data_IF_687067998334
#
_entry.id   IF_687067998334
#
_cell.length_a   1.000
_cell.length_b   1.000
_cell.length_c   1.000
_cell.angle_alpha   90.00
_cell.angle_beta   90.00
_cell.angle_gamma   90.00
#
_symmetry.space_group_name_H-M   'P 1'
#
loop_
_entity.id
_entity.type
_entity.pdbx_description
1 polymer ?
#
# COMPACT_ATOMS: atom_id res chain seq x y z
N UNK A 1 20.03 -1.96 -8.55
CA UNK A 1 19.57 -1.66 -6.75
C UNK A 1 18.38 -0.55 -6.75
N UNK A 2 17.59 -1.09 -6.17
CA UNK A 2 16.58 0.01 -5.93
C UNK A 2 17.05 0.68 -4.64
N UNK A 3 17.57 1.23 -4.21
CA UNK A 3 18.29 2.38 -2.92
C UNK A 3 16.57 2.85 -2.52
N UNK A 4 16.03 2.43 -1.56
CA UNK A 4 15.78 3.50 -0.19
C UNK A 4 14.63 4.84 -0.95
N UNK A 5 14.49 4.89 -1.86
CA UNK A 5 13.26 5.75 -2.16
C UNK A 5 12.41 5.29 -1.49
N UNK A 6 11.96 6.78 -1.04
CA UNK A 6 10.15 7.13 -0.86
C UNK A 6 9.23 7.00 -1.76
N UNK A 7 8.67 6.16 -2.54
CA UNK A 7 7.78 6.34 -3.51
C UNK A 7 6.57 7.06 -3.54
N UNK A 8 6.85 7.89 -4.68
CA UNK A 8 4.95 9.20 -4.35
C UNK A 8 4.62 8.94 -4.52
N UNK A 9 3.44 9.37 -3.62
CA UNK A 9 2.06 8.94 -3.08
C UNK A 9 1.03 8.64 -4.26
N UNK A 10 0.77 9.02 -5.37
CA UNK A 10 0.52 9.01 -6.67
C UNK A 10 0.89 7.49 -7.69
N UNK A 11 2.46 7.19 -7.52
CA UNK A 11 2.51 6.46 -7.84
C UNK A 11 2.32 5.16 -6.92
N UNK A 12 1.99 5.09 -5.63
CA UNK A 12 1.71 3.98 -5.20
C UNK A 12 0.09 4.15 -5.09
N UNK A 13 -0.82 5.24 -5.38
CA UNK A 13 -2.27 4.80 -5.75
C UNK A 13 -2.23 4.17 -7.12
N UNK A 14 -1.14 4.30 -8.50
CA UNK A 14 -1.27 3.79 -9.65
C UNK A 14 -0.88 2.33 -9.36
N UNK A 15 -0.27 1.95 -8.15
CA UNK A 15 -0.39 0.38 -8.80
C UNK A 15 -1.24 -0.09 -7.59
N UNK A 16 -1.97 0.63 -6.42
CA UNK A 16 -3.07 0.20 -5.92
C UNK A 16 -4.29 0.10 -6.82
N UNK A 17 -4.44 0.52 -7.61
CA UNK A 17 -5.27 1.00 -8.84
C UNK A 17 -5.20 -0.47 -9.63
N UNK A 18 -3.92 -0.65 -9.92
CA UNK A 18 -3.56 -2.63 -10.79
C UNK A 18 -3.98 -3.24 -9.86
N UNK A 19 -3.49 -3.11 -8.61
CA UNK A 19 -4.11 -4.18 -7.54
C UNK A 19 -5.22 -4.63 -7.31
N UNK A 20 -6.45 -3.71 -7.25
CA UNK A 20 -7.66 -3.44 -7.86
C UNK A 20 -7.78 -4.07 -8.09
N UNK A 21 -7.80 -4.03 -10.18
CA UNK A 21 -8.07 -4.49 -11.46
C UNK A 21 -7.92 -5.63 -11.55
N UNK A 22 -6.79 -6.41 -11.19
CA UNK A 22 -6.07 -7.44 -11.43
C UNK A 22 -6.63 -8.50 -10.25
N UNK A 23 -7.14 -9.62 -11.18
CA UNK A 23 -7.62 -10.74 -10.34
C UNK A 23 -7.31 -11.20 -9.13
N UNK A 24 -7.64 -12.58 -8.12
CA UNK A 24 -7.06 -12.62 -6.59
C UNK A 24 -5.32 -13.44 -7.07
N UNK A 25 -5.89 -14.72 -8.24
CA UNK A 25 -5.06 -15.33 -8.23
C UNK A 25 -3.76 -14.55 -8.59
N UNK A 26 -3.76 -13.89 -9.33
CA UNK A 26 -2.68 -12.81 -10.10
C UNK A 26 -2.27 -11.84 -9.03
N UNK A 27 -2.97 -11.60 -7.68
CA UNK A 27 -2.76 -10.54 -6.92
C UNK A 27 -1.32 -10.22 -6.16
N UNK A 28 -1.16 -11.52 -5.86
CA UNK A 28 0.35 -12.07 -5.12
C UNK A 28 1.05 -11.25 -5.06
N UNK A 29 1.99 -11.35 -5.89
CA UNK A 29 3.42 -10.36 -6.69
C UNK A 29 2.97 -9.15 -6.27
N UNK A 30 2.15 -7.90 -6.21
CA UNK A 30 1.49 -6.89 -6.19
C UNK A 30 1.41 -6.56 -4.92
N UNK A 31 0.37 -7.50 -4.31
CA UNK A 31 0.25 -7.35 -2.55
C UNK A 31 1.64 -7.15 -1.58
N UNK A 32 2.24 -8.22 -1.83
CA UNK A 32 4.10 -8.30 -1.61
C UNK A 32 4.70 -7.22 -1.78
N UNK A 33 4.80 -6.36 -2.65
CA UNK A 33 5.17 -5.60 -3.03
C UNK A 33 4.58 -3.94 -2.32
N UNK A 34 3.39 -4.09 -2.27
CA UNK A 34 2.98 -2.73 -1.72
C UNK A 34 2.87 -2.70 -0.40
N UNK A 35 2.69 -4.08 0.24
CA UNK A 35 3.49 -4.68 1.73
C UNK A 35 4.53 -4.07 2.15
N UNK A 36 5.44 -4.05 1.19
CA UNK A 36 6.88 -4.11 1.91
C UNK A 36 7.20 -2.64 1.91
N UNK A 37 6.37 -1.82 0.60
CA UNK A 37 6.37 -0.51 0.43
C UNK A 37 6.16 0.25 1.68
N UNK A 38 4.60 -0.22 2.47
CA UNK A 38 4.03 0.52 3.72
C UNK A 38 5.02 0.12 5.13
N UNK A 39 5.31 -1.43 4.94
CA UNK A 39 6.01 -1.66 5.98
C UNK A 39 7.72 -1.05 6.58
N UNK A 40 7.79 -0.62 5.50
CA UNK A 40 9.37 -0.07 5.22
C UNK A 40 8.87 1.70 5.29
N UNK A 41 7.43 2.29 5.38
CA UNK A 41 6.81 3.33 5.64
C UNK A 41 7.97 3.78 4.25
N UNK A 42 8.26 3.60 3.23
CA UNK A 42 8.58 4.13 2.04
C UNK A 42 6.96 4.66 1.18
N UNK A 43 5.94 4.93 1.70
CA UNK A 43 4.81 5.81 1.06
C UNK A 43 4.46 6.29 2.31
N UNK A 44 3.78 7.70 2.11
CA UNK A 44 2.80 8.41 3.12
C UNK A 44 1.04 8.07 2.92
N UNK A 45 0.75 7.28 3.66
CA UNK A 45 -0.09 6.61 4.02
C UNK A 45 -1.65 7.85 4.17
N UNK A 46 -1.09 8.74 4.71
CA UNK A 46 -1.96 9.95 4.77
C UNK A 46 -2.19 10.88 2.96
N UNK A 47 -1.22 11.01 2.69
CA UNK A 47 -1.17 11.54 1.39
C UNK A 47 -1.64 10.59 0.34
N UNK A 48 -1.41 9.68 0.19
CA UNK A 48 -2.60 8.43 -0.25
C UNK A 48 -4.32 8.53 -0.21
N UNK A 49 -4.46 7.88 0.81
CA UNK A 49 -5.74 8.41 1.60
C UNK A 49 -6.60 9.98 1.25
N UNK A 50 -5.77 11.03 1.27
CA UNK A 50 -6.01 12.05 0.66
C UNK A 50 -6.31 12.19 -0.80
N UNK A 51 -5.60 11.66 -1.48
CA UNK A 51 -5.63 11.52 -2.86
C UNK A 51 -7.05 10.87 -3.23
N UNK A 52 -6.85 9.53 -2.79
CA UNK A 52 -8.33 8.61 -2.54
C UNK A 52 -9.62 9.63 -2.25
N UNK A 53 -9.53 10.02 -1.41
CA UNK A 53 -11.04 10.87 -1.08
C UNK A 53 -10.99 12.14 -1.86
N UNK A 54 -10.29 12.51 -2.32
CA UNK A 54 -10.18 13.88 -3.08
C UNK A 54 -10.60 13.02 -4.45
N UNK A 55 -10.55 12.14 -4.75
CA UNK A 55 -10.90 11.32 -5.94
C UNK A 55 -12.21 10.86 -6.23
N UNK A 56 -13.01 10.13 -4.80
CA UNK A 56 -13.90 10.12 -4.59
C UNK A 56 -14.04 8.30 -4.70
N UNK A 57 -12.39 7.71 -5.17
CA UNK A 57 -12.74 6.65 -5.33
C UNK A 57 -12.52 5.67 -4.15
N UNK A 58 -13.88 5.37 -3.37
CA UNK A 58 -13.90 4.12 -2.39
C UNK A 58 -13.81 2.54 -2.88
N UNK A 59 -13.53 2.38 -4.18
CA UNK A 59 -13.16 1.09 -4.21
C UNK A 59 -11.86 0.75 -3.74
N UNK A 60 -11.01 1.65 -4.27
CA UNK A 60 -9.45 2.04 -4.15
C UNK A 60 -9.32 1.80 -2.52
N UNK A 61 -10.23 2.59 -1.90
CA UNK A 61 -9.89 3.13 -0.35
C UNK A 61 -10.42 1.69 0.41
N UNK A 62 -11.51 1.08 0.12
CA UNK A 62 -11.54 -0.43 0.40
C UNK A 62 -10.73 -1.30 0.44
N UNK A 63 -9.80 -1.09 -0.89
CA UNK A 63 -8.71 -2.35 -1.15
C UNK A 63 -7.30 -1.61 -0.46
N UNK A 64 -7.01 -0.53 -0.30
CA UNK A 64 -6.23 0.30 0.73
C UNK A 64 -6.10 -0.77 2.25
N UNK A 65 -7.40 -0.67 2.80
CA UNK A 65 -7.89 -0.66 4.54
C UNK A 65 -7.47 -2.80 3.86
N UNK A 66 -7.99 -3.58 3.14
CA UNK A 66 -8.27 -4.69 3.17
C UNK A 66 -6.41 -5.10 3.32
N UNK A 67 -5.53 -4.15 2.52
CA UNK A 67 -4.46 -4.51 2.11
C UNK A 67 -3.41 -3.96 3.78
N UNK A 68 -3.86 -2.81 3.98
CA UNK A 68 -3.44 -2.56 5.55
C UNK A 68 -3.85 -3.66 6.50
N UNK A 69 -4.65 -4.11 6.44
CA UNK A 69 -5.22 -5.06 7.24
C UNK A 69 -4.77 -6.41 7.62
N UNK A 70 -4.03 -6.73 6.20
CA UNK A 70 -3.13 -7.64 5.69
C UNK A 70 -1.93 -7.65 6.43
N UNK A 71 -1.31 -6.59 6.57
CA UNK A 71 0.05 -5.92 7.04
C UNK A 71 0.27 -5.79 8.89
N UNK A 72 -1.23 -5.07 8.93
CA UNK A 72 -1.32 -4.90 10.39
C UNK A 72 -0.31 -5.49 11.61
N UNK A 73 -0.08 -7.23 11.46
CA UNK A 73 0.10 -7.98 12.26
C UNK A 73 2.19 -7.66 12.52
N UNK A 74 2.31 -7.23 10.85
CA UNK A 74 3.50 -7.36 10.58
C UNK A 74 4.24 -5.54 10.49
N UNK A 75 3.11 -4.48 10.71
CA UNK A 75 3.52 -3.50 11.19
C UNK A 75 3.88 -3.56 12.60
N UNK A 76 3.18 -3.98 14.00
CA UNK A 76 3.30 -4.30 15.10
C UNK A 76 4.72 -5.14 15.48
N UNK A 77 5.09 -5.61 14.70
CA UNK A 77 6.55 -6.22 15.04
C UNK A 77 7.83 -5.38 14.73
N UNK A 78 7.80 -4.51 13.73
CA UNK A 78 8.37 -3.65 13.53
C UNK A 78 8.85 -2.41 14.72
N UNK A 79 8.16 -2.41 15.46
CA UNK A 79 7.72 -1.51 16.21
C UNK A 79 8.23 -1.90 17.79
N UNK A 80 9.27 -2.52 18.00
CA UNK A 80 9.96 -3.01 19.01
C UNK A 80 11.26 -3.72 18.70
N UNK A 81 12.48 -3.05 18.04
CA UNK A 81 13.91 -3.54 18.60
C UNK A 81 14.04 -3.00 20.07
N UNK A 82 14.26 -3.25 20.98
CA UNK A 82 15.09 -2.99 22.27
C UNK A 82 13.77 -3.97 23.46
#
# INVERSE_FOLDING_TARGET
MFENQVQEPKAFVEVLRQFHATPAEARGELANAMSDAIIHKRVDLAEVRQLLIDAGDQGLMDSLDQLLDLIEPYIEEGGVEE
#
